data_IF_771663287508
#
_entry.id   IF_771663287508
#
_cell.length_a   1.000
_cell.length_b   1.000
_cell.length_c   1.000
_cell.angle_alpha   90.00
_cell.angle_beta   90.00
_cell.angle_gamma   90.00
#
_symmetry.space_group_name_H-M   'P 1'
#
loop_
_entity.id
_entity.type
_entity.pdbx_description
1 polymer ?
#
# COMPACT_ATOMS: atom_id res chain seq x y z
N UNK A 1 7.74 9.34 -12.43
CA UNK A 1 8.00 8.32 -11.05
C UNK A 1 9.80 7.86 -11.52
N UNK A 2 9.87 6.39 -12.27
CA UNK A 2 10.98 6.33 -12.59
C UNK A 2 12.24 7.06 -13.25
N UNK A 3 11.93 8.11 -14.24
CA UNK A 3 12.38 8.86 -15.10
C UNK A 3 12.96 9.96 -13.97
N UNK A 4 12.29 10.40 -12.93
CA UNK A 4 12.27 11.19 -12.50
C UNK A 4 13.63 10.93 -11.15
N UNK A 5 13.32 9.68 -11.09
CA UNK A 5 14.44 8.92 -10.03
C UNK A 5 15.60 9.12 -10.75
N UNK A 6 15.75 8.49 -11.82
CA UNK A 6 16.84 8.52 -12.31
C UNK A 6 17.67 9.90 -12.78
N UNK A 7 16.75 10.90 -12.93
CA UNK A 7 17.26 12.01 -12.65
C UNK A 7 18.29 12.72 -11.87
N UNK A 8 17.55 12.51 -10.24
CA UNK A 8 18.17 12.98 -9.44
C UNK A 8 19.44 11.62 -9.56
N UNK A 9 19.34 10.56 -9.32
CA UNK A 9 20.25 9.68 -9.16
C UNK A 9 21.53 10.53 -10.12
N UNK A 10 21.64 10.73 -11.41
CA UNK A 10 22.84 10.88 -12.03
C UNK A 10 23.40 12.31 -11.48
N UNK A 11 22.35 13.49 -11.13
CA UNK A 11 22.77 14.18 -10.62
C UNK A 11 23.71 14.24 -9.01
N UNK A 12 23.34 13.19 -8.53
CA UNK A 12 24.03 12.91 -7.25
C UNK A 12 25.38 12.38 -7.38
N UNK A 13 25.87 11.54 -9.12
CA UNK A 13 26.40 10.84 -9.08
C UNK A 13 27.29 11.78 -9.46
N UNK A 14 27.59 12.89 -10.16
CA UNK A 14 28.70 13.72 -10.21
C UNK A 14 29.26 12.94 -11.47
N UNK A 15 30.43 13.00 -11.41
CA UNK A 15 31.31 12.50 -12.21
C UNK A 15 31.55 11.17 -12.57
N UNK A 16 30.95 10.11 -11.56
CA UNK A 16 30.77 8.61 -11.40
C UNK A 16 29.62 8.11 -12.87
N UNK A 17 30.43 7.40 -13.80
CA UNK A 17 29.16 6.83 -14.79
C UNK A 17 28.70 5.36 -14.35
N UNK A 18 28.87 4.84 -13.27
CA UNK A 18 28.13 3.29 -12.98
C UNK A 18 27.13 4.05 -11.34
N UNK A 19 25.84 3.98 -11.51
CA UNK A 19 25.19 3.71 -10.22
C UNK A 19 25.28 2.31 -9.62
N UNK A 20 25.43 2.27 -8.70
CA UNK A 20 25.63 1.14 -7.44
C UNK A 20 24.09 1.11 -6.76
N UNK A 21 23.97 -0.02 -6.37
CA UNK A 21 22.69 -0.40 -5.38
C UNK A 21 22.67 0.56 -4.03
N UNK A 22 23.73 1.07 -3.11
CA UNK A 22 24.17 1.41 -2.25
C UNK A 22 23.33 3.56 -2.56
N UNK A 23 23.80 3.59 -3.68
CA UNK A 23 23.32 5.16 -4.34
C UNK A 23 21.95 5.15 -4.37
N UNK A 24 21.52 4.06 -4.56
CA UNK A 24 19.46 4.11 -4.95
C UNK A 24 19.30 4.14 -3.24
N UNK A 25 19.78 3.36 -3.12
CA UNK A 25 19.07 3.40 -1.37
C UNK A 25 19.12 4.74 -0.84
N UNK A 26 20.28 5.52 -1.15
CA UNK A 26 20.58 6.69 -0.62
C UNK A 26 19.57 8.09 -1.26
N UNK A 27 19.10 7.98 -2.53
CA UNK A 27 18.37 8.86 -2.81
C UNK A 27 17.23 8.63 -3.43
N UNK A 28 16.95 7.00 -3.89
CA UNK A 28 15.29 7.13 -4.08
C UNK A 28 14.83 6.64 -2.81
N UNK A 29 13.64 7.47 -2.23
CA UNK A 29 12.50 7.10 -1.64
C UNK A 29 11.46 6.51 -2.03
N UNK A 30 11.17 5.63 -1.59
CA UNK A 30 9.39 4.62 -1.57
C UNK A 30 8.75 5.81 -1.37
N UNK A 31 7.55 5.94 -2.81
CA UNK A 31 6.73 6.74 -2.46
C UNK A 31 5.89 6.27 -1.88
N UNK A 32 5.10 6.96 -0.96
CA UNK A 32 3.78 6.75 0.29
C UNK A 32 3.04 6.11 -0.15
N UNK A 33 2.60 5.69 -1.39
CA UNK A 33 2.04 3.99 -2.39
C UNK A 33 2.42 2.98 -1.51
N UNK A 34 3.92 2.94 -2.22
CA UNK A 34 4.84 1.99 -2.41
C UNK A 34 4.71 1.06 -0.68
N UNK A 35 4.71 2.49 0.47
CA UNK A 35 5.39 1.87 1.39
C UNK A 35 3.37 1.57 1.69
N UNK A 36 2.68 1.90 2.32
CA UNK A 36 1.49 1.44 2.20
C UNK A 36 1.01 0.31 1.36
N UNK A 37 1.70 0.41 0.27
CA UNK A 37 1.36 -1.22 -0.13
C UNK A 37 1.94 -2.38 0.87
N UNK A 38 3.11 -2.26 0.90
CA UNK A 38 3.90 -3.02 1.69
C UNK A 38 3.86 -2.91 3.07
N UNK A 39 2.77 -2.21 3.59
CA UNK A 39 2.08 -2.42 4.92
C UNK A 39 1.37 -3.50 4.53
N UNK A 40 0.53 -3.33 4.06
CA UNK A 40 -0.63 -4.36 3.52
C UNK A 40 0.24 -5.86 3.81
N UNK A 41 1.14 -6.13 2.80
CA UNK A 41 2.21 -6.91 3.25
C UNK A 41 2.52 -7.20 4.72
N UNK A 42 3.19 -6.68 5.33
CA UNK A 42 3.09 -7.01 6.30
C UNK A 42 2.35 -7.61 7.49
N UNK A 43 0.99 -7.21 7.21
CA UNK A 43 -0.24 -6.86 7.74
C UNK A 43 -0.17 -8.59 7.23
N UNK A 44 -0.70 -8.98 6.36
CA UNK A 44 -0.95 -10.40 6.12
C UNK A 44 0.02 -11.24 6.29
N UNK A 45 1.37 -11.27 6.42
CA UNK A 45 2.22 -12.08 6.62
C UNK A 45 2.45 -12.01 8.29
N UNK A 46 1.27 -11.47 9.15
CA UNK A 46 1.47 -11.42 10.54
C UNK A 46 2.67 -10.41 11.05
N UNK A 47 3.50 -9.91 10.91
CA UNK A 47 4.50 -8.73 11.08
C UNK A 47 3.81 -7.75 11.53
N UNK A 48 3.18 -7.92 12.58
CA UNK A 48 2.39 -6.99 13.37
C UNK A 48 3.33 -5.91 14.07
N UNK A 49 4.63 -6.25 14.27
CA UNK A 49 5.84 -5.13 14.74
C UNK A 49 6.36 -4.49 13.51
N UNK A 50 6.72 -4.68 11.86
CA UNK A 50 7.30 -4.25 11.18
C UNK A 50 5.77 -3.15 10.39
N UNK A 51 4.34 -3.78 10.80
CA UNK A 51 3.46 -2.85 9.95
C UNK A 51 3.36 -1.74 11.22
N UNK A 52 3.31 -1.82 12.52
CA UNK A 52 2.92 -0.45 13.49
C UNK A 52 4.59 0.57 13.37
N UNK A 53 5.69 -0.40 13.49
CA UNK A 53 7.30 1.06 13.08
C UNK A 53 6.73 1.10 11.59
N UNK A 54 5.98 0.66 10.62
CA UNK A 54 5.73 1.53 9.18
C UNK A 54 5.10 2.66 9.18
N UNK A 55 4.13 2.25 10.22
CA UNK A 55 3.02 3.12 10.56
C UNK A 55 3.60 4.79 10.89
N UNK A 56 4.08 4.19 12.12
CA UNK A 56 4.48 5.15 12.65
C UNK A 56 5.94 5.96 12.05
N UNK A 57 6.45 5.80 11.02
CA UNK A 57 7.60 6.26 10.32
C UNK A 57 6.67 7.30 9.21
N UNK A 58 5.68 6.53 9.05
CA UNK A 58 4.58 7.45 8.00
C UNK A 58 4.31 8.76 8.88
N UNK A 59 3.57 8.49 9.33
CA UNK A 59 3.23 9.93 10.71
C UNK A 59 4.20 10.71 10.67
N UNK A 60 5.42 9.88 11.76
CA UNK A 60 6.48 10.88 11.79
C UNK A 60 7.12 12.30 10.04
N UNK A 61 6.64 11.61 9.04
CA UNK A 61 6.62 11.80 7.74
C UNK A 61 5.39 12.93 7.61
N UNK A 62 4.90 13.79 8.50
CA UNK A 62 3.84 13.69 8.68
C UNK A 62 2.39 13.53 7.54
N UNK A 63 2.86 12.22 7.64
CA UNK A 63 1.54 11.61 6.58
C UNK A 63 0.23 11.46 7.39
N UNK A 64 -1.08 12.40 7.18
CA UNK A 64 -2.31 12.10 7.68
C UNK A 64 -3.08 10.84 8.00
N UNK A 65 -3.26 10.27 9.13
CA UNK A 65 -3.92 8.90 9.22
C UNK A 65 -4.92 8.52 8.77
N UNK A 66 -6.07 9.76 8.02
CA UNK A 66 -6.97 9.27 7.15
C UNK A 66 -6.77 8.78 5.32
N UNK A 67 -5.44 9.70 5.29
CA UNK A 67 -5.06 9.74 3.76
C UNK A 67 -4.36 8.15 3.89
N UNK A 68 -3.66 7.53 5.09
CA UNK A 68 -2.92 6.24 4.85
C UNK A 68 -4.23 5.30 4.82
N UNK A 69 -5.49 5.26 5.27
CA UNK A 69 -6.11 4.59 5.64
C UNK A 69 -7.17 4.26 4.24
N UNK A 70 -6.91 5.53 3.53
CA UNK A 70 -7.95 5.58 2.07
C UNK A 70 -7.14 4.91 0.99
N UNK A 71 -5.27 4.98 1.62
CA UNK A 71 -4.24 4.19 0.44
C UNK A 71 -4.61 2.39 1.03
N UNK A 72 -4.74 2.44 2.08
CA UNK A 72 -4.71 1.12 2.64
C UNK A 72 -6.44 0.28 1.84
N UNK A 73 -6.98 1.18 2.44
CA UNK A 73 -8.89 0.90 1.58
C UNK A 73 -8.97 0.32 -0.02
N UNK A 74 -8.11 1.52 -0.62
CA UNK A 74 -7.73 1.40 -1.90
C UNK A 74 -6.94 0.05 -2.68
N UNK A 75 -5.95 -0.09 -2.01
CA UNK A 75 -5.03 -1.80 -1.90
C UNK A 75 -5.92 -2.59 -1.61
N UNK A 76 -6.79 -3.02 -0.64
CA UNK A 76 -7.58 -3.94 -0.16
C UNK A 76 -9.35 -3.95 -1.43
N UNK A 77 -9.64 -2.89 -1.83
CA UNK A 77 -10.62 -3.00 -2.86
C UNK A 77 -9.86 -3.42 -4.32
N UNK A 78 -8.67 -3.28 -4.72
CA UNK A 78 -7.90 -3.62 -5.44
C UNK A 78 -7.59 -4.81 -5.39
N UNK A 79 -7.63 -5.53 -4.26
CA UNK A 79 -7.21 -7.03 -4.02
C UNK A 79 -8.38 -7.84 -4.46
N UNK A 80 -9.70 -7.51 -3.40
CA UNK A 80 -10.93 -8.15 -3.66
C UNK A 80 -11.34 -7.58 -5.10
N UNK A 81 -11.31 -7.18 -6.27
CA UNK A 81 -11.61 -6.99 -7.58
C UNK A 81 -10.60 -7.46 -8.31
N UNK A 82 -9.61 -7.56 -8.21
CA UNK A 82 -8.32 -8.50 -8.89
C UNK A 82 -8.83 -9.63 -8.69
N UNK A 83 -9.02 -10.35 -7.25
CA UNK A 83 -9.53 -11.88 -7.05
C UNK A 83 -10.93 -11.95 -7.30
N UNK A 84 -11.75 -11.51 -7.54
CA UNK A 84 -13.39 -11.53 -8.10
C UNK A 84 -12.70 -11.71 -9.74
N UNK A 85 -12.53 -11.19 -10.22
CA UNK A 85 -12.28 -11.12 -11.72
C UNK A 85 -11.53 -12.49 -11.87
N UNK A 86 -10.48 -12.75 -11.13
CA UNK A 86 -9.58 -14.09 -11.56
C UNK A 86 -10.33 -14.63 -11.83
N UNK A 87 -11.08 -14.74 -10.53
CA UNK A 87 -11.94 -16.19 -10.22
C UNK A 87 -13.09 -16.78 -11.28
N UNK A 88 -13.37 -15.14 -12.26
CA UNK A 88 -14.13 -15.15 -13.46
C UNK A 88 -13.65 -15.91 -14.51
N UNK A 89 -12.21 -15.75 -14.62
CA UNK A 89 -11.09 -16.41 -15.29
C UNK A 89 -10.25 -15.04 -16.65
N UNK A 90 -10.73 -13.81 -15.64
CA UNK A 90 -9.90 -12.85 -16.34
C UNK A 90 -8.18 -12.72 -16.48
N UNK A 91 -7.91 -12.90 -17.54
CA UNK A 91 -6.04 -12.15 -17.24
C UNK A 91 -5.84 -11.26 -17.07
N UNK A 92 -4.63 -11.63 -15.91
CA UNK A 92 -4.09 -9.69 -15.60
C UNK A 92 -4.44 -8.48 -16.96
N UNK A 93 -4.18 -8.71 -17.46
CA UNK A 93 -4.57 -7.21 -18.81
C UNK A 93 -5.67 -7.30 -19.05
N UNK A 94 -6.86 -8.55 -18.91
CA UNK A 94 -7.69 -7.88 -19.09
C UNK A 94 -8.85 -6.78 -17.35
N UNK A 95 -8.02 -7.60 -16.27
CA UNK A 95 -8.69 -6.89 -15.29
C UNK A 95 -7.91 -6.04 -15.20
N UNK A 96 -6.63 -5.18 -15.35
CA UNK A 96 -6.27 -3.94 -15.39
C UNK A 96 -7.10 -3.35 -16.57
N UNK A 97 -7.60 -3.34 -17.55
CA UNK A 97 -8.34 -2.83 -18.24
C UNK A 97 -9.99 -2.76 -17.84
N UNK A 98 -9.97 -3.82 -17.35
CA UNK A 98 -11.78 -3.26 -16.71
C UNK A 98 -11.70 -2.55 -15.63
N UNK A 99 -10.93 -2.60 -14.74
CA UNK A 99 -10.25 -1.93 -13.41
C UNK A 99 -10.16 -0.57 -13.42
N UNK A 100 -9.31 -0.66 -14.84
CA UNK A 100 -8.75 0.71 -15.52
C UNK A 100 -7.26 0.97 -14.21
N UNK A 101 -6.92 0.08 -14.33
CA UNK A 101 -5.74 0.14 -13.06
C UNK A 101 -4.04 -0.74 -14.25
N UNK A 102 -3.10 0.04 -13.73
CA UNK A 102 -1.88 -0.51 -14.77
C UNK A 102 -1.59 -2.15 -14.41
N UNK A 103 -0.91 -2.57 -15.74
CA UNK A 103 -0.83 -4.14 -15.26
C UNK A 103 -0.34 -4.94 -13.75
N UNK A 104 0.79 -3.71 -13.94
CA UNK A 104 2.01 -3.91 -12.64
C UNK A 104 1.13 -4.32 -11.21
N UNK A 105 0.25 -3.18 -11.07
CA UNK A 105 -0.10 -2.62 -9.77
C UNK A 105 -1.65 -4.14 -9.97
N UNK A 106 -1.85 -4.68 -10.69
CA UNK A 106 -2.90 -5.63 -10.98
C UNK A 106 -2.28 -7.06 -10.51
N UNK A 107 -1.21 -7.14 -11.42
CA UNK A 107 -0.39 -8.37 -10.92
C UNK A 107 0.11 -8.64 -9.17
N UNK A 108 0.78 -7.66 -9.04
CA UNK A 108 0.90 -7.58 -7.54
C UNK A 108 -0.10 -7.83 -6.91
N UNK A 109 -1.58 -7.06 -6.80
CA UNK A 109 -2.73 -7.15 -6.18
C UNK A 109 -2.90 -8.79 -5.99
N UNK A 110 -3.28 -9.64 -7.90
CA UNK A 110 -3.32 -11.03 -7.82
C UNK A 110 -2.32 -11.54 -7.11
N UNK A 111 -1.37 -11.50 -7.05
CA UNK A 111 -0.23 -12.05 -5.40
C UNK A 111 -0.34 -12.18 -4.27
N UNK A 112 -1.14 -10.68 -3.98
CA UNK A 112 -1.63 -10.73 -2.62
C UNK A 112 -3.36 -11.39 -2.18
N UNK A 113 -3.69 -11.04 -2.85
CA UNK A 113 -5.01 -11.89 -2.69
C UNK A 113 -5.52 -13.22 -3.30
N UNK A 114 -4.67 -13.83 -3.59
CA UNK A 114 -4.36 -15.65 -3.19
C UNK A 114 -3.88 -15.71 -1.95
N UNK A 115 -3.91 -14.91 -1.17
CA UNK A 115 -3.35 -15.34 0.27
C UNK A 115 -5.23 -14.86 1.45
N UNK A 116 -5.92 -14.17 0.70
CA UNK A 116 -7.13 -13.97 1.17
C UNK A 116 -8.64 -14.88 0.67
N UNK A 117 -9.36 -15.47 1.25
CA UNK A 117 -11.05 -15.39 0.98
C UNK A 117 -11.50 -13.94 0.59
N UNK A 118 -12.49 -13.94 -0.07
CA UNK A 118 -12.90 -13.08 -0.57
C UNK A 118 -13.80 -12.02 0.56
N UNK A 119 -14.47 -13.17 1.61
CA UNK A 119 -15.22 -12.89 2.81
C UNK A 119 -14.28 -11.73 3.43
N UNK A 120 -13.23 -12.03 3.87
CA UNK A 120 -11.83 -11.90 4.59
C UNK A 120 -11.58 -10.56 4.05
N UNK A 121 -11.43 -10.32 2.73
CA UNK A 121 -10.91 -8.79 1.79
C UNK A 121 -12.52 -8.14 2.23
N UNK A 122 -13.89 -8.49 1.55
CA UNK A 122 -14.82 -7.70 2.48
C UNK A 122 -14.91 -7.19 3.54
N UNK A 123 -14.92 -8.15 5.04
CA UNK A 123 -14.73 -7.85 6.11
C UNK A 123 -13.77 -7.15 6.25
N UNK A 124 -12.43 -6.62 6.08
CA UNK A 124 -11.44 -5.73 5.46
C UNK A 124 -11.75 -4.45 5.14
N UNK A 125 -12.69 -4.50 4.47
CA UNK A 125 -12.79 -3.08 3.47
C UNK A 125 -14.15 -2.29 4.70
N UNK A 126 -15.15 -3.14 5.16
CA UNK A 126 -16.08 -2.85 5.81
C UNK A 126 -15.60 -2.26 7.28
N UNK A 127 -14.60 -2.83 7.84
CA UNK A 127 -13.43 -2.31 8.51
C UNK A 127 -13.04 -1.10 8.60
N UNK A 128 -12.95 -0.89 6.99
CA UNK A 128 -11.41 0.26 7.03
C UNK A 128 -13.36 1.28 6.91
N UNK A 129 -14.28 1.23 6.39
CA UNK A 129 -15.59 2.08 6.46
C UNK A 129 -15.87 2.32 7.96
N UNK A 130 -15.87 1.81 8.24
CA UNK A 130 -15.70 1.57 9.98
C UNK A 130 -14.78 2.75 10.75
N UNK A 131 -13.54 2.54 9.98
CA UNK A 131 -12.32 3.14 10.45
C UNK A 131 -12.33 4.67 10.44
N UNK A 132 -12.85 5.00 9.01
CA UNK A 132 -13.02 6.26 8.18
C UNK A 132 -13.54 6.82 9.07
N UNK A 133 -15.06 6.27 9.10
CA UNK A 133 -16.27 6.94 10.07
C UNK A 133 -15.81 7.14 11.51
N UNK A 134 -14.87 6.60 12.43
CA UNK A 134 -14.24 6.53 13.95
C UNK A 134 -13.01 8.05 13.65
N UNK A 135 -12.00 8.08 12.54
CA UNK A 135 -11.46 9.30 12.27
C UNK A 135 -11.91 10.52 11.81
N UNK A 136 -13.29 10.68 11.27
CA UNK A 136 -14.24 11.88 11.11
C UNK A 136 -14.91 12.24 12.19
N UNK A 137 -15.27 11.70 12.77
CA UNK A 137 -16.34 11.77 13.84
C UNK A 137 -15.92 11.43 15.53
N UNK A 138 -14.61 11.02 16.14
CA UNK A 138 -14.29 10.39 17.00
C UNK A 138 -13.24 11.88 18.05
N UNK A 139 -13.29 11.92 18.90
CA UNK A 139 -12.82 12.48 19.71
C UNK A 139 -11.21 12.15 20.41
N UNK A 140 -11.16 10.58 20.19
CA UNK A 140 -9.91 9.77 19.94
C UNK A 140 -8.79 10.19 18.95
N UNK A 141 -7.57 10.14 19.56
CA UNK A 141 -6.39 10.31 18.79
C UNK A 141 -6.63 9.37 17.80
N UNK A 142 -6.26 10.25 16.94
CA UNK A 142 -6.02 9.83 14.64
C UNK A 142 -5.08 8.83 15.00
N UNK A 143 -3.57 8.72 15.30
CA UNK A 143 -2.74 8.23 15.37
C UNK A 143 -3.39 6.40 15.52
N UNK A 144 -3.61 6.92 17.55
CA UNK A 144 -4.15 5.51 17.78
C UNK A 144 -5.19 4.66 17.38
N UNK A 145 -6.23 5.34 16.36
CA UNK A 145 -7.54 4.91 15.99
C UNK A 145 -6.67 4.05 14.43
N UNK A 146 -5.69 4.19 13.73
CA UNK A 146 -5.23 3.72 12.70
C UNK A 146 -4.24 2.36 13.49
N UNK A 147 -3.63 3.15 14.30
CA UNK A 147 -2.66 1.90 14.67
C UNK A 147 -3.92 0.88 15.27
N UNK A 148 -4.82 0.76 16.30
CA UNK A 148 -5.79 -0.25 16.88
C UNK A 148 -6.01 -1.03 15.29
N UNK A 149 -6.67 -0.33 14.32
CA UNK A 149 -7.07 -0.63 13.19
C UNK A 149 -6.23 -1.99 12.71
N UNK A 150 -4.85 -1.44 12.43
CA UNK A 150 -3.79 -2.47 11.76
C UNK A 150 -3.65 -3.38 12.96
N UNK A 151 -3.75 -3.37 14.11
CA UNK A 151 -3.55 -4.45 15.01
C UNK A 151 -4.71 -5.37 15.01
N UNK A 152 -5.37 -4.90 14.76
CA UNK A 152 -7.32 -6.02 14.37
C UNK A 152 -7.54 -6.49 13.34
N UNK A 153 -6.44 -6.31 12.31
CA UNK A 153 -5.93 -6.84 11.17
C UNK A 153 -5.05 -8.40 11.42
#
# INVERSE_FOLDING_TARGET
>A
IVKQEIEKLILFLGDRTTINKNDVHQIVNRSLEQNVFLLTEYIQKNKKTKAIQMVKDLIAMKEEPIKLLALITSNYRLFYQSKILGQKGYSGQQIAKTINVHPYRVKLALNQARHYELESLLNIIDNCAETDYKLKSSYMDKHLILELFILSL
#
